data_IF_704013789317
#
_entry.id   IF_704013789317
#
_cell.length_a   1.000
_cell.length_b   1.000
_cell.length_c   1.000
_cell.angle_alpha   90.00
_cell.angle_beta   90.00
_cell.angle_gamma   90.00
#
_symmetry.space_group_name_H-M   'P 1'
#
loop_
_entity.id
_entity.type
_entity.pdbx_description
1 polymer ?
#
# COMPACT_ATOMS: atom_id res chain seq x y z
N UNK A 1 29.33 0.16 -3.65
CA UNK A 1 28.96 -1.42 -4.80
C UNK A 1 28.84 -2.59 -2.79
N UNK A 2 30.13 -2.07 -2.26
CA UNK A 2 29.30 -2.91 -0.37
C UNK A 2 27.77 -2.68 -0.28
N UNK A 3 27.39 -1.34 0.10
CA UNK A 3 25.62 -1.46 0.58
C UNK A 3 25.18 -1.87 -0.23
N UNK A 4 24.61 -2.35 -1.63
CA UNK A 4 23.71 -3.15 -2.40
C UNK A 4 24.30 -4.70 -2.18
N UNK A 5 25.95 -5.24 -1.54
CA UNK A 5 26.38 -6.56 -1.14
C UNK A 5 25.55 -6.91 -0.02
N UNK A 6 25.31 -6.24 1.12
CA UNK A 6 25.28 -5.89 2.10
C UNK A 6 23.46 -6.26 2.23
N UNK A 7 23.24 -5.83 1.30
CA UNK A 7 21.31 -6.18 0.75
C UNK A 7 21.27 -7.22 0.26
N UNK A 8 22.18 -7.95 -0.10
CA UNK A 8 22.00 -9.34 -1.20
C UNK A 8 22.63 -10.44 -0.01
N UNK A 9 23.91 -9.91 0.99
CA UNK A 9 24.15 -11.12 2.13
C UNK A 9 23.77 -11.54 3.16
N UNK A 10 22.50 -11.18 3.25
CA UNK A 10 21.47 -11.26 4.35
C UNK A 10 20.44 -12.82 3.80
N UNK A 11 21.05 -13.61 3.70
CA UNK A 11 19.96 -15.02 3.00
C UNK A 11 19.18 -15.76 3.40
N UNK A 12 19.55 -16.22 5.20
CA UNK A 12 18.88 -16.98 6.11
C UNK A 12 19.15 -16.55 7.04
N UNK A 13 18.31 -15.62 8.18
CA UNK A 13 18.37 -15.10 9.38
C UNK A 13 17.25 -14.63 9.95
N UNK A 14 16.65 -14.46 11.21
CA UNK A 14 15.58 -13.89 11.60
C UNK A 14 15.58 -12.19 11.44
N UNK A 15 14.35 -11.79 10.75
CA UNK A 15 14.53 -10.28 10.27
C UNK A 15 14.78 -10.03 8.83
N UNK A 16 14.88 -11.24 8.23
CA UNK A 16 15.07 -10.74 6.40
C UNK A 16 13.54 -10.83 6.31
N UNK A 17 13.59 -9.72 5.41
CA UNK A 17 11.90 -9.28 4.27
C UNK A 17 11.91 -9.81 2.94
N UNK A 18 10.92 -10.87 2.79
CA UNK A 18 10.72 -11.71 1.60
C UNK A 18 9.05 -11.14 0.98
N UNK A 19 9.00 -9.96 0.45
CA UNK A 19 8.10 -9.44 -0.21
C UNK A 19 8.21 -10.49 -1.73
N UNK A 20 7.24 -10.67 -2.58
CA UNK A 20 7.03 -11.13 -4.01
C UNK A 20 8.09 -10.35 -4.78
N UNK A 21 8.18 -9.24 -5.02
CA UNK A 21 9.01 -8.80 -5.45
C UNK A 21 10.88 -8.60 -5.32
N UNK A 22 10.80 -8.87 -4.46
CA UNK A 22 12.37 -9.52 -3.75
C UNK A 22 12.60 -11.01 -4.19
N UNK A 23 11.55 -12.21 -3.88
CA UNK A 23 11.57 -13.66 -4.41
C UNK A 23 11.86 -13.72 -6.27
N UNK A 24 11.04 -12.58 -6.63
CA UNK A 24 10.80 -12.74 -8.50
C UNK A 24 11.15 -11.40 -8.84
N UNK A 25 12.79 -11.20 -8.57
CA UNK A 25 13.25 -10.10 -9.29
C UNK A 25 13.12 -9.68 -10.50
N UNK A 26 12.93 -10.73 -11.52
CA UNK A 26 12.59 -10.36 -13.25
C UNK A 26 11.42 -10.17 -13.35
N UNK A 27 10.14 -11.12 -13.11
CA UNK A 27 8.80 -10.48 -12.85
C UNK A 27 8.40 -9.46 -12.10
N UNK A 28 9.06 -9.17 -11.24
CA UNK A 28 9.11 -7.58 -10.56
C UNK A 28 9.58 -6.65 -11.91
N UNK A 29 10.75 -6.63 -12.22
CA UNK A 29 11.14 -5.69 -13.67
C UNK A 29 10.18 -5.70 -14.46
N UNK A 30 9.74 -6.66 -15.16
CA UNK A 30 8.67 -7.01 -15.74
C UNK A 30 7.48 -5.92 -15.99
N UNK A 31 6.91 -6.12 -14.37
CA UNK A 31 5.77 -5.48 -14.00
C UNK A 31 6.06 -4.28 -14.10
N UNK A 32 7.30 -3.62 -13.61
CA UNK A 32 7.43 -2.17 -13.80
C UNK A 32 7.91 -1.86 -15.51
N UNK A 33 8.34 -2.87 -16.43
CA UNK A 33 8.39 -2.07 -17.91
C UNK A 33 6.73 -1.87 -18.11
N UNK A 34 5.68 -2.88 -18.19
CA UNK A 34 4.43 -3.22 -17.93
C UNK A 34 3.78 -1.85 -17.53
N UNK A 35 4.04 -1.29 -16.19
CA UNK A 35 3.57 0.02 -15.60
C UNK A 35 4.27 0.95 -16.60
N UNK A 36 5.49 1.17 -16.55
CA UNK A 36 5.97 2.54 -17.72
C UNK A 36 5.23 2.42 -19.07
N UNK A 37 5.22 1.28 -19.55
CA UNK A 37 4.36 0.90 -20.89
C UNK A 37 3.03 1.77 -20.88
N UNK A 38 2.09 1.95 -19.81
CA UNK A 38 0.45 1.95 -19.69
C UNK A 38 0.34 3.46 -19.29
N UNK A 39 1.91 3.92 -18.49
CA UNK A 39 2.05 5.38 -18.51
C UNK A 39 2.17 6.60 -19.80
N UNK A 40 1.07 7.25 -19.65
CA UNK A 40 0.66 8.21 -20.84
C UNK A 40 0.85 9.38 -20.21
N UNK A 41 0.77 10.84 -20.84
CA UNK A 41 0.24 12.17 -21.20
C UNK A 41 -0.37 12.86 -21.91
N UNK A 42 -1.61 13.16 -20.82
CA UNK A 42 -2.76 13.85 -22.22
C UNK A 42 -2.04 15.39 -22.75
N UNK A 43 -2.01 15.27 -24.25
CA UNK A 43 -1.53 16.12 -24.52
C UNK A 43 -2.72 17.96 -24.67
N UNK A 44 -3.95 17.82 -24.12
CA UNK A 44 -5.00 18.75 -24.28
C UNK A 44 -5.41 18.99 -23.13
N UNK A 45 -5.42 20.38 -22.70
CA UNK A 45 -5.82 20.78 -21.10
C UNK A 45 -4.82 20.52 -19.94
N UNK A 46 -5.27 19.41 -19.40
CA UNK A 46 -4.68 19.24 -18.03
C UNK A 46 -3.14 18.23 -18.74
N UNK A 47 -1.89 18.76 -18.77
CA UNK A 47 -0.87 17.96 -19.37
C UNK A 47 -0.31 17.26 -18.15
N UNK A 48 -1.01 15.87 -17.81
CA UNK A 48 -0.43 15.43 -16.43
C UNK A 48 -0.60 14.05 -17.22
N UNK A 49 0.47 13.22 -16.54
CA UNK A 49 0.64 11.81 -16.04
C UNK A 49 -0.53 10.93 -15.82
N UNK A 50 -0.77 9.86 -16.39
CA UNK A 50 -1.82 9.01 -16.42
C UNK A 50 -1.70 7.63 -16.67
N UNK A 51 -2.19 6.86 -15.77
CA UNK A 51 -2.18 5.31 -16.03
C UNK A 51 -3.53 4.53 -17.25
N UNK A 52 -3.14 3.96 -18.00
CA UNK A 52 -4.45 3.62 -18.83
C UNK A 52 -4.75 2.16 -18.15
N UNK A 53 -4.19 1.08 -17.42
CA UNK A 53 -5.31 0.28 -17.01
C UNK A 53 -4.54 0.16 -15.23
N UNK A 54 -5.73 -0.23 -14.89
CA UNK A 54 -5.76 -0.10 -12.93
C UNK A 54 -5.72 -1.26 -12.54
N UNK A 55 -4.93 -1.52 -11.37
CA UNK A 55 -4.55 -2.79 -10.80
C UNK A 55 -5.09 -2.61 -9.25
N UNK A 56 -5.09 -3.58 -8.36
CA UNK A 56 -5.41 -3.56 -7.16
C UNK A 56 -4.57 -4.91 -6.97
N UNK A 57 -3.85 -4.53 -5.78
CA UNK A 57 -3.36 -5.82 -4.87
C UNK A 57 -3.74 -5.97 -4.29
N UNK A 58 -4.12 -7.63 -3.74
CA UNK A 58 -4.60 -8.19 -2.80
C UNK A 58 -3.89 -9.60 -2.39
N UNK A 59 -3.50 -9.99 -1.19
CA UNK A 59 -2.59 -10.89 -0.75
C UNK A 59 -3.80 -12.29 -1.45
N UNK A 60 -2.84 -12.98 -1.54
CA UNK A 60 -3.45 -14.27 -1.90
C UNK A 60 -3.61 -15.40 -1.23
N UNK A 61 -5.58 -15.73 -1.40
CA UNK A 61 -6.11 -16.80 0.17
C UNK A 61 -5.26 -17.95 -0.23
N UNK A 62 -4.47 -18.49 -0.95
CA UNK A 62 -3.63 -19.20 -1.07
C UNK A 62 -2.51 -18.85 0.04
N UNK A 63 -2.60 -18.58 1.21
CA UNK A 63 -1.79 -18.38 1.97
C UNK A 63 -2.63 -19.18 3.22
N UNK A 64 -3.42 -19.31 3.36
CA UNK A 64 -4.23 -19.87 4.21
C UNK A 64 -4.19 -21.70 4.33
N UNK A 65 -3.76 -21.88 2.91
CA UNK A 65 -3.39 -23.36 2.72
C UNK A 65 -2.81 -23.72 3.35
N UNK A 66 -1.34 -22.92 3.59
CA UNK A 66 -0.19 -23.56 4.41
C UNK A 66 -0.39 -23.87 5.34
N UNK A 67 0.58 -24.28 6.15
CA UNK A 67 0.81 -24.82 7.66
C UNK A 67 0.99 -23.37 8.58
N UNK A 68 0.18 -23.26 9.70
CA UNK A 68 0.37 -22.25 10.36
C UNK A 68 1.61 -21.66 11.00
N UNK A 69 2.74 -22.71 11.00
CA UNK A 69 4.23 -22.07 11.07
C UNK A 69 4.76 -21.22 9.98
N UNK A 70 4.52 -21.72 8.79
CA UNK A 70 4.99 -21.03 7.29
C UNK A 70 3.42 -19.75 7.61
N UNK A 71 2.76 -19.82 7.66
CA UNK A 71 2.19 -18.50 7.42
C UNK A 71 2.27 -17.34 8.76
N UNK A 72 2.89 -17.49 9.68
CA UNK A 72 3.46 -16.50 10.63
C UNK A 72 4.86 -16.30 10.47
N UNK A 73 5.43 -16.89 9.88
CA UNK A 73 7.10 -16.89 9.18
C UNK A 73 6.74 -15.69 8.09
N UNK A 74 5.46 -16.32 7.27
CA UNK A 74 5.51 -15.58 5.88
C UNK A 74 4.87 -13.91 6.28
N UNK A 75 4.16 -13.97 7.46
CA UNK A 75 3.53 -12.47 7.78
C UNK A 75 4.55 -11.69 8.29
N UNK A 76 5.92 -12.40 9.23
CA UNK A 76 6.88 -11.59 9.84
C UNK A 76 7.87 -11.52 8.82
N UNK A 77 7.98 -11.61 7.24
CA UNK A 77 8.93 -11.65 6.13
C UNK A 77 8.08 -10.63 5.53
N UNK A 78 7.17 -10.26 5.51
CA UNK A 78 6.12 -9.66 4.51
C UNK A 78 5.68 -8.06 4.94
N UNK A 79 5.02 -8.72 6.23
CA UNK A 79 4.00 -7.23 6.97
C UNK A 79 5.42 -6.31 7.85
N UNK A 80 4.34 -5.15 7.84
CA UNK A 80 5.05 -4.19 8.55
C UNK A 80 4.18 -4.12 10.23
N UNK A 81 4.69 -5.13 10.65
CA UNK A 81 3.66 -5.50 12.57
C UNK A 81 4.27 -4.23 12.87
N UNK A 82 5.14 -2.86 13.19
CA UNK A 82 5.01 -1.91 13.98
C UNK A 82 4.16 -1.14 13.56
N UNK A 83 4.12 -0.81 12.00
CA UNK A 83 2.99 0.11 11.23
C UNK A 83 1.80 -0.21 11.84
N UNK A 84 1.40 -1.92 11.67
CA UNK A 84 0.14 -2.33 11.75
C UNK A 84 -0.13 -2.15 13.57
N UNK A 85 0.44 -2.28 14.39
CA UNK A 85 0.76 -1.86 15.56
C UNK A 85 -0.11 -0.53 16.04
N UNK A 86 0.31 -0.17 15.33
CA UNK A 86 0.76 1.72 15.64
C UNK A 86 -0.47 2.40 15.10
N UNK A 87 -0.67 1.65 14.18
CA UNK A 87 -2.10 2.04 13.56
C UNK A 87 -3.38 1.72 14.21
N UNK A 88 -3.22 0.51 14.75
CA UNK A 88 -4.64 -0.79 15.81
C UNK A 88 -4.22 0.05 17.02
N UNK A 89 -3.06 1.04 17.22
CA UNK A 89 -3.67 1.04 18.76
C UNK A 89 -4.27 2.64 19.20
N UNK A 90 -4.75 2.56 20.47
CA UNK A 90 -5.51 3.50 20.44
C UNK A 90 -5.25 4.83 20.48
N UNK A 91 -6.40 6.29 20.16
CA UNK A 91 -7.28 6.13 19.06
C UNK A 91 -6.85 5.08 17.83
N UNK A 92 -7.60 4.16 17.34
CA UNK A 92 -7.09 3.14 16.23
C UNK A 92 -7.59 3.87 15.00
N UNK A 93 -6.37 4.18 13.91
CA UNK A 93 -6.81 4.36 12.90
C UNK A 93 -7.19 3.66 11.75
N UNK A 94 -6.63 2.32 11.99
CA UNK A 94 -7.24 0.93 11.30
C UNK A 94 -7.63 0.05 12.20
N UNK A 95 -8.27 -1.00 11.50
CA UNK A 95 -9.13 -2.46 11.32
C UNK A 95 -9.95 -1.95 13.09
N UNK A 96 -10.22 -1.07 13.79
CA UNK A 96 -11.17 -0.87 14.64
C UNK A 96 -12.61 -1.29 14.73
N UNK A 97 -13.10 -1.51 13.55
CA UNK A 97 -14.78 -1.82 13.22
C UNK A 97 -14.49 -3.49 13.38
N UNK A 98 -15.52 -4.19 13.96
CA UNK A 98 -15.93 -5.74 13.84
C UNK A 98 -16.42 -5.97 12.83
N UNK A 99 -17.45 -5.10 12.55
CA UNK A 99 -18.40 -5.08 11.52
C UNK A 99 -17.19 -5.22 10.40
N UNK A 100 -16.77 -4.39 9.84
CA UNK A 100 -15.73 -4.10 8.57
C UNK A 100 -14.67 -5.41 8.91
N UNK A 101 -14.23 -5.62 9.86
CA UNK A 101 -12.78 -6.50 9.63
C UNK A 101 -12.97 -8.16 9.59
N UNK A 102 -13.97 -8.41 10.58
CA UNK A 102 -14.61 -9.59 10.50
C UNK A 102 -15.75 -10.31 9.84
N UNK A 103 -17.02 -9.42 9.88
CA UNK A 103 -17.92 -9.99 9.35
C UNK A 103 -18.17 -9.66 8.25
N UNK A 104 -17.74 -8.76 6.99
CA UNK A 104 -16.93 -7.94 5.80
C UNK A 104 -15.99 -8.93 5.64
N UNK A 105 -15.34 -9.56 6.05
CA UNK A 105 -13.94 -9.67 5.61
C UNK A 105 -12.93 -9.10 5.29
N UNK A 106 -12.63 -7.50 5.69
CA UNK A 106 -12.22 -6.44 5.39
C UNK A 106 -11.16 -6.29 6.07
N UNK A 107 -10.58 -6.76 6.34
CA UNK A 107 -9.25 -6.52 7.39
C UNK A 107 -7.95 -5.99 6.37
N UNK A 108 -7.41 -4.89 6.97
CA UNK A 108 -6.04 -4.48 5.67
C UNK A 108 -4.90 -4.90 6.72
N UNK A 109 -4.36 -5.05 5.95
CA UNK A 109 -2.76 -5.85 6.38
C UNK A 109 -1.43 -4.62 5.82
N UNK A 110 -0.63 -4.26 6.45
CA UNK A 110 -0.05 -3.35 6.30
C UNK A 110 1.70 -4.37 5.56
N UNK A 111 1.67 -3.73 4.81
CA UNK A 111 2.84 -3.97 3.77
C UNK A 111 3.84 -3.62 4.46
N UNK A 112 5.11 -4.26 4.65
CA UNK A 112 6.46 -4.11 4.65
C UNK A 112 7.06 -3.28 3.34
N UNK A 113 7.32 -1.94 3.16
CA UNK A 113 8.71 -1.48 2.26
C UNK A 113 9.63 -0.73 3.08
N UNK A 114 10.57 -0.79 1.95
CA UNK A 114 12.05 0.21 2.11
C UNK A 114 11.75 1.84 2.82
N UNK A 115 12.41 1.48 3.85
CA UNK A 115 12.47 2.71 3.93
C UNK A 115 14.15 3.89 3.62
N UNK A 116 13.53 4.03 2.20
CA UNK A 116 14.88 5.07 1.40
C UNK A 116 14.20 6.20 1.01
N UNK A 117 13.40 6.98 1.50
CA UNK A 117 12.75 8.10 1.21
C UNK A 117 11.55 8.09 0.09
N UNK A 118 11.40 7.29 -0.76
CA UNK A 118 10.56 7.25 -1.53
C UNK A 118 9.31 6.14 -1.29
N UNK A 119 8.91 5.95 0.08
CA UNK A 119 8.16 4.80 0.68
C UNK A 119 6.10 5.57 0.45
N UNK A 120 6.01 6.96 -0.32
CA UNK A 120 4.50 7.10 -1.10
C UNK A 120 4.67 6.16 -2.35
N UNK A 121 5.85 6.42 -3.00
CA UNK A 121 5.59 6.07 -4.42
C UNK A 121 5.59 4.30 -4.36
N UNK A 122 6.37 3.93 -3.27
CA UNK A 122 6.98 2.02 -3.03
C UNK A 122 5.28 1.43 -2.43
N UNK A 123 4.76 2.47 -1.59
CA UNK A 123 3.40 2.42 -0.84
C UNK A 123 2.14 2.12 -2.15
N UNK A 124 2.11 2.93 -2.88
CA UNK A 124 1.04 2.78 -4.04
C UNK A 124 1.31 1.72 -5.52
N UNK A 125 2.95 1.75 -5.68
CA UNK A 125 3.20 0.84 -6.54
C UNK A 125 2.85 -0.96 -6.05
N UNK A 126 2.90 -0.82 -4.66
CA UNK A 126 2.59 -1.96 -4.19
C UNK A 126 1.15 -2.29 -3.56
N UNK A 127 0.03 -1.79 -3.58
CA UNK A 127 -0.90 -1.53 -3.00
C UNK A 127 -1.85 -1.62 -4.78
N UNK A 128 -1.02 -1.24 -5.73
CA UNK A 128 -1.76 -1.34 -7.32
C UNK A 128 -1.23 -2.45 -7.55
N UNK A 129 0.44 -3.26 -7.70
CA UNK A 129 0.78 -3.81 -8.87
C UNK A 129 1.68 -4.92 -7.86
N UNK A 130 1.98 -4.72 -6.37
CA UNK A 130 2.49 -5.09 -5.77
C UNK A 130 4.05 -5.34 -5.97
N UNK A 131 4.94 -4.05 -6.42
CA UNK A 131 5.80 -3.63 -6.45
C UNK A 131 6.21 -2.74 -5.96
N UNK A 132 7.79 -2.06 -5.86
CA UNK A 132 8.09 -0.84 -5.67
C UNK A 132 8.57 -0.26 -6.83
N UNK A 133 8.34 1.39 -6.62
CA UNK A 133 9.13 2.55 -7.60
C UNK A 133 10.57 2.07 -7.91
N UNK A 134 11.53 1.14 -8.00
CA UNK A 134 12.41 0.74 -8.02
C UNK A 134 13.16 1.77 -9.20
N UNK A 135 12.55 1.73 -10.28
CA UNK A 135 12.94 2.73 -11.23
C UNK A 135 12.50 3.69 -11.65
N UNK A 136 12.37 4.70 -10.34
CA UNK A 136 11.65 5.47 -10.39
C UNK A 136 10.85 6.56 -11.74
N UNK A 137 9.80 5.00 -11.78
CA UNK A 137 8.74 5.39 -12.96
C UNK A 137 7.45 6.42 -12.71
N UNK A 138 7.17 5.93 -11.73
CA UNK A 138 6.40 7.23 -10.71
C UNK A 138 6.31 8.20 -10.33
N UNK A 139 7.56 8.43 -9.87
CA UNK A 139 8.72 9.15 -9.17
C UNK A 139 9.03 10.51 -9.92
N UNK A 140 9.59 10.29 -11.10
CA UNK A 140 9.15 10.88 -12.59
C UNK A 140 8.16 11.37 -13.22
N UNK A 141 7.00 10.54 -13.11
CA UNK A 141 5.74 10.75 -13.52
C UNK A 141 5.02 11.89 -12.59
N UNK A 142 5.12 11.62 -11.42
CA UNK A 142 5.08 12.91 -10.28
C UNK A 142 5.66 14.39 -10.50
N UNK A 143 7.08 14.18 -10.39
CA UNK A 143 7.59 15.36 -10.84
C UNK A 143 7.46 16.05 -12.41
N UNK A 144 6.78 15.13 -13.44
CA UNK A 144 6.81 15.59 -14.54
C UNK A 144 5.34 16.37 -14.27
N UNK A 145 4.76 15.74 -14.24
CA UNK A 145 3.50 15.94 -13.82
C UNK A 145 2.89 17.49 -13.22
N UNK A 146 3.83 17.34 -12.01
CA UNK A 146 3.68 18.71 -10.82
C UNK A 146 4.42 20.11 -11.67
N UNK A 147 5.41 19.89 -12.75
CA UNK A 147 5.86 20.83 -13.17
C UNK A 147 5.03 21.59 -14.68
N UNK A 148 4.54 20.40 -15.60
CA UNK A 148 3.41 20.57 -16.62
C UNK A 148 2.42 21.34 -16.31
N UNK A 149 1.67 20.74 -14.72
CA UNK A 149 0.30 21.42 -15.19
C UNK A 149 0.69 22.22 -13.61
N UNK A 150 1.84 22.99 -13.52
CA UNK A 150 2.25 23.62 -11.63
C UNK A 150 1.07 25.13 -11.57
N UNK A 151 0.83 25.01 -12.56
CA UNK A 151 -0.46 26.34 -12.49
C UNK A 151 -1.40 26.18 -11.78
N UNK A 152 -2.23 24.96 -12.29
CA UNK A 152 -3.03 24.42 -11.46
C UNK A 152 -3.19 23.71 -9.96
N UNK A 153 -2.24 22.96 -9.64
CA UNK A 153 -1.95 22.60 -8.83
C UNK A 153 -1.33 23.78 -7.89
N UNK A 154 -0.99 24.71 -8.39
CA UNK A 154 -0.45 25.59 -7.27
C UNK A 154 -1.73 26.41 -6.77
N UNK A 155 -2.34 26.60 -8.15
CA UNK A 155 -4.46 27.52 -7.12
C UNK A 155 -4.50 26.58 -6.15
N UNK A 156 -4.85 25.52 -6.59
CA UNK A 156 -5.34 24.77 -5.35
C UNK A 156 -4.91 24.19 -4.30
N UNK A 157 -3.68 24.32 -4.24
CA UNK A 157 -2.84 24.09 -3.29
C UNK A 157 -2.87 25.17 -2.52
N UNK A 158 -2.41 26.51 -2.86
CA UNK A 158 -2.37 27.72 -2.29
C UNK A 158 -3.81 28.19 -1.44
N UNK A 159 -4.82 28.06 -1.95
CA UNK A 159 -6.57 28.22 -1.87
C UNK A 159 -6.36 27.09 -0.64
N UNK A 160 -5.90 25.87 -0.07
CA UNK A 160 -6.08 24.98 0.54
C UNK A 160 -5.32 25.68 1.80
N UNK A 161 -4.26 25.91 1.22
CA UNK A 161 -2.95 26.16 2.68
C UNK A 161 -3.64 27.40 3.27
N UNK A 162 -3.84 28.51 2.25
CA UNK A 162 -4.44 29.60 2.58
C UNK A 162 -5.92 29.12 3.61
N UNK A 163 -6.80 28.54 3.56
CA UNK A 163 -8.06 28.45 4.47
C UNK A 163 -7.47 27.54 5.68
N UNK A 164 -6.24 26.47 5.81
CA UNK A 164 -5.59 25.99 7.15
C UNK A 164 -4.61 27.56 7.63
N UNK A 165 -4.18 28.14 6.84
CA UNK A 165 -3.80 29.35 7.50
C UNK A 165 -4.42 30.17 8.24
N UNK A 166 -5.98 30.91 7.49
CA UNK A 166 -7.02 31.71 8.20
C UNK A 166 -7.20 30.66 9.41
N UNK A 167 -7.89 29.53 9.80
CA UNK A 167 -8.19 28.70 10.55
C UNK A 167 -7.14 29.15 11.93
N UNK A 168 -5.68 29.09 11.80
CA UNK A 168 -4.93 29.47 12.48
C UNK A 168 -4.65 31.27 12.98
N UNK A 169 -5.47 31.84 12.21
CA UNK A 169 -5.77 33.15 12.34
C UNK A 169 -4.45 34.28 12.09
N UNK A 170 -3.87 33.78 10.67
CA UNK A 170 -2.55 34.20 10.56
C UNK A 170 -2.77 33.97 8.52
N UNK A 171 -2.03 35.04 7.92
CA UNK A 171 -1.68 35.08 6.47
C UNK A 171 -0.19 35.04 6.25
N UNK A 172 0.06 34.61 5.14
CA UNK A 172 1.18 34.42 4.09
C UNK A 172 1.79 35.35 2.89
N UNK A 173 2.80 35.85 2.80
CA UNK A 173 3.13 36.65 1.86
C UNK A 173 3.17 36.26 0.93
N UNK A 174 3.09 37.00 -0.23
CA UNK A 174 3.52 36.03 -1.77
C UNK A 174 4.48 35.37 -1.98
N UNK A 175 5.84 36.29 -1.27
CA UNK A 175 7.44 35.58 -1.39
C UNK A 175 7.27 34.23 -1.33
N UNK A 176 6.76 33.84 0.04
CA UNK A 176 6.69 32.67 0.92
C UNK A 176 6.12 31.51 0.08
N UNK A 177 4.51 32.04 -1.03
CA UNK A 177 3.98 31.13 -1.40
C UNK A 177 5.12 30.34 -2.56
N UNK A 178 5.61 31.76 -3.14
CA UNK A 178 6.34 31.41 -4.05
C UNK A 178 7.88 29.98 -3.64
N UNK A 179 8.36 30.08 -2.45
CA UNK A 179 9.49 29.91 -1.79
C UNK A 179 8.87 28.29 -1.44
N UNK A 180 7.79 28.32 -0.98
CA UNK A 180 6.90 27.33 -0.36
C UNK A 180 6.83 25.76 -1.63
N UNK A 181 6.17 26.81 -2.91
CA UNK A 181 5.87 26.14 -3.64
C UNK A 181 7.10 25.91 -4.61
N UNK A 182 8.11 25.92 -4.73
CA UNK A 182 9.72 25.92 -5.37
C UNK A 182 9.64 25.01 -4.35
N UNK A 183 9.76 24.74 -3.05
CA UNK A 183 10.34 23.46 -2.14
C UNK A 183 9.58 22.60 -2.56
N UNK A 184 8.02 22.25 -2.75
CA UNK A 184 7.40 21.01 -3.09
C UNK A 184 7.76 20.38 -4.62
N UNK A 185 7.83 21.09 -5.54
CA UNK A 185 8.66 21.21 -6.71
C UNK A 185 9.69 20.27 -6.43
N UNK A 186 10.89 21.12 -6.11
CA UNK A 186 12.08 20.38 -6.00
C UNK A 186 12.15 19.21 -4.61
N UNK A 187 11.07 19.02 -4.07
CA UNK A 187 11.07 17.61 -3.31
C UNK A 187 10.39 16.30 -4.31
N UNK A 188 9.22 16.56 -4.99
CA UNK A 188 9.21 15.73 -6.39
C UNK A 188 10.28 15.07 -7.29
N UNK A 189 11.09 16.12 -7.17
CA UNK A 189 12.45 16.32 -8.49
C UNK A 189 13.66 14.97 -7.98
N UNK A 190 13.52 15.24 -6.52
CA UNK A 190 14.90 14.29 -5.96
C UNK A 190 14.18 13.16 -5.36
N UNK A 191 14.75 11.88 -6.00
CA UNK A 191 15.13 10.72 -5.38
C UNK A 191 14.93 10.84 -4.40
N UNK A 192 14.17 10.13 -3.14
CA UNK A 192 14.48 9.51 -2.03
C UNK A 192 14.01 11.15 -0.82
N UNK A 193 13.60 12.12 -1.33
CA UNK A 193 12.99 13.48 -0.66
C UNK A 193 11.75 13.22 -0.60
N UNK A 194 11.82 13.04 1.18
CA UNK A 194 9.66 13.04 1.50
C UNK A 194 9.39 13.80 0.73
N UNK A 195 8.04 13.24 0.82
CA UNK A 195 6.88 13.96 0.03
C UNK A 195 6.37 14.24 1.02
N UNK A 196 5.10 15.52 0.25
CA UNK A 196 4.19 15.79 1.26
C UNK A 196 2.48 15.79 0.66
N UNK A 197 1.30 16.02 1.07
CA UNK A 197 -0.14 15.93 1.05
C UNK A 197 0.02 16.16 -0.57
N UNK A 198 -0.09 17.43 -1.29
CA UNK A 198 -0.02 17.89 -2.38
C UNK A 198 0.96 16.56 -3.41
N UNK A 199 1.59 15.87 -3.17
CA UNK A 199 1.94 15.04 -3.54
C UNK A 199 1.21 13.63 -4.45
N UNK A 200 0.32 13.45 -3.32
CA UNK A 200 -0.52 12.37 -2.81
C UNK A 200 -2.05 12.61 -3.72
N UNK A 201 -2.06 14.05 -4.17
CA UNK A 201 -3.42 14.54 -4.65
C UNK A 201 -2.81 14.14 -6.03
N UNK A 202 -1.47 14.96 -6.61
CA UNK A 202 -1.03 14.39 -7.90
C UNK A 202 -0.75 13.24 -7.82
N UNK A 203 -0.39 12.35 -7.37
CA UNK A 203 -0.82 10.55 -7.39
C UNK A 203 -2.36 10.21 -7.45
N UNK A 204 -2.82 10.56 -7.22
CA UNK A 204 -4.34 10.57 -7.18
C UNK A 204 -4.81 10.92 -8.71
N UNK A 205 -4.29 11.64 -9.01
CA UNK A 205 -4.66 12.15 -11.02
C UNK A 205 -4.03 11.30 -11.64
N UNK A 206 -2.44 11.02 -11.27
CA UNK A 206 -1.92 9.93 -12.09
C UNK A 206 -2.15 8.64 -12.24
N UNK A 207 -2.36 8.14 -10.60
CA UNK A 207 -3.49 6.90 -10.90
C UNK A 207 -5.41 6.95 -11.06
N UNK A 208 -5.20 7.69 -11.75
CA UNK A 208 -7.14 7.94 -12.00
C UNK A 208 -7.95 7.70 -11.02
N UNK A 209 -7.54 7.44 -9.72
CA UNK A 209 -8.32 7.01 -9.03
C UNK A 209 -7.89 7.75 -7.54
N UNK A 210 -8.74 7.52 -6.64
CA UNK A 210 -8.98 8.04 -4.95
C UNK A 210 -7.91 7.59 -4.29
N UNK A 211 -7.46 8.09 -3.78
CA UNK A 211 -6.37 7.81 -2.35
C UNK A 211 -7.07 7.66 -0.91
N UNK A 212 -7.13 7.18 -0.06
CA UNK A 212 -7.32 7.10 1.06
C UNK A 212 -6.06 6.77 2.32
N UNK A 213 -6.14 7.79 2.62
CA UNK A 213 -4.35 7.55 3.73
C UNK A 213 -5.17 7.28 4.69
N UNK A 214 -5.05 6.30 5.97
CA UNK A 214 -5.30 6.06 7.34
C UNK A 214 -4.06 6.10 8.05
N UNK A 215 -4.17 6.92 9.01
CA UNK A 215 -1.92 7.78 9.85
C UNK A 215 -2.60 8.30 11.16
N UNK A 216 -1.78 8.25 12.00
CA UNK A 216 -1.35 8.82 13.14
C UNK A 216 -1.84 10.16 12.64
N UNK A 217 -2.89 10.79 13.30
CA UNK A 217 -3.32 12.55 13.93
C UNK A 217 -2.11 13.18 13.73
N UNK A 218 -1.39 12.49 15.09
CA UNK A 218 -0.20 13.98 15.61
C UNK A 218 1.06 12.52 15.40
N UNK A 219 2.19 13.08 15.27
CA UNK A 219 3.58 12.83 14.87
C UNK A 219 4.12 13.13 16.32
N UNK A 220 5.08 12.12 17.13
CA UNK A 220 5.05 11.73 18.29
C UNK A 220 6.63 12.09 18.31
N UNK A 221 7.30 12.47 19.48
CA UNK A 221 8.80 12.24 19.48
C UNK A 221 8.99 11.17 20.00
N UNK A 222 10.67 10.95 20.42
CA UNK A 222 11.08 9.63 20.84
C UNK A 222 10.55 9.48 22.50
N UNK A 223 10.51 10.48 22.95
CA UNK A 223 9.85 10.46 24.42
C UNK A 223 8.18 10.37 24.52
N UNK A 224 7.38 10.59 23.13
CA UNK A 224 6.28 10.10 22.97
C UNK A 224 5.57 11.72 23.04
N UNK A 225 6.03 12.55 23.52
CA UNK A 225 5.14 13.88 22.94
C UNK A 225 4.59 14.40 21.63
N UNK A 226 3.62 14.96 21.26
CA UNK A 226 3.16 15.19 20.34
C UNK A 226 4.21 16.49 20.04
N UNK A 227 4.59 16.63 18.81
CA UNK A 227 5.75 17.70 18.24
C UNK A 227 4.86 18.07 17.02
N UNK A 228 3.93 17.86 16.34
CA UNK A 228 3.39 18.31 15.58
C UNK A 228 2.26 17.71 14.81
N UNK A 229 1.12 17.68 13.91
CA UNK A 229 0.39 17.11 13.32
C UNK A 229 0.36 16.63 12.15
N UNK A 230 -0.05 15.32 11.74
CA UNK A 230 0.73 15.15 10.68
C UNK A 230 0.04 15.13 9.08
N UNK A 231 -1.49 15.44 9.72
CA UNK A 231 -2.00 15.94 8.20
C UNK A 231 -2.04 15.34 6.62
N UNK A 232 -2.20 14.07 7.45
CA UNK A 232 -2.02 13.13 5.99
C UNK A 232 -3.18 12.61 6.25
N UNK A 233 -3.58 12.06 7.50
CA UNK A 233 -4.95 11.02 7.10
C UNK A 233 -6.30 11.79 6.35
N UNK A 234 -6.80 11.11 5.74
CA UNK A 234 -7.76 11.91 5.22
C UNK A 234 -8.11 11.03 3.01
N UNK A 235 -9.04 11.92 2.34
CA UNK A 235 -9.22 11.39 1.11
C UNK A 235 -8.47 12.36 -0.25
N UNK A 236 -7.79 11.85 -1.14
CA UNK A 236 -7.30 12.00 -2.16
C UNK A 236 -8.25 12.30 -3.19
N UNK A 237 -8.37 13.30 -4.00
CA UNK A 237 -9.65 12.94 -4.98
C UNK A 237 -8.91 13.38 -6.53
N UNK A 238 -8.70 12.73 -7.25
CA UNK A 238 -8.24 13.77 -8.87
C UNK A 238 -9.14 14.01 -8.95
N UNK A 239 -9.40 15.18 -8.56
CA UNK A 239 -10.73 17.06 -9.06
C UNK A 239 -10.68 16.98 -10.25
N UNK A 240 -9.22 17.27 -10.72
CA UNK A 240 -9.33 17.99 -12.18
C UNK A 240 -9.36 17.28 -13.36
N UNK A 241 -9.50 15.83 -13.25
CA UNK A 241 -10.00 14.82 -14.33
C UNK A 241 -11.94 15.14 -14.44
N UNK A 242 -12.34 14.69 -15.46
CA UNK A 242 -13.71 14.01 -15.74
C UNK A 242 -13.80 12.80 -14.83
N UNK A 243 -14.80 13.39 -14.24
CA UNK A 243 -15.15 11.61 -13.08
C UNK A 243 -15.16 10.24 -13.84
N UNK A 244 -16.14 10.29 -15.26
CA UNK A 244 -15.63 9.19 -15.96
C UNK A 244 -14.82 8.89 -16.44
N UNK A 245 -13.48 9.77 -16.51
CA UNK A 245 -12.55 9.81 -16.60
C UNK A 245 -11.57 8.56 -15.44
N UNK A 246 -12.06 8.44 -13.89
CA UNK A 246 -11.61 7.83 -13.28
C UNK A 246 -12.40 6.90 -12.86
N UNK A 247 -11.28 6.19 -12.25
CA UNK A 247 -12.57 4.49 -11.39
C UNK A 247 -12.62 5.29 -10.34
N UNK A 248 -14.07 4.67 -9.50
CA UNK A 248 -14.37 4.96 -8.38
C UNK A 248 -13.61 3.69 -7.13
N UNK A 249 -12.96 2.62 -7.63
CA UNK A 249 -12.19 1.89 -6.51
C UNK A 249 -10.60 2.49 -6.01
N UNK A 250 -11.00 2.96 -4.68
CA UNK A 250 -9.57 3.62 -4.11
C UNK A 250 -8.52 2.44 -4.04
N UNK A 251 -7.43 3.01 -3.40
CA UNK A 251 -6.31 2.30 -2.81
C UNK A 251 -6.30 2.96 -1.12
N UNK A 252 -6.07 2.52 -0.76
CA UNK A 252 -5.70 2.38 0.81
C UNK A 252 -4.30 2.57 1.44
N UNK A 253 -3.52 3.67 1.66
CA UNK A 253 -2.38 3.42 2.61
C UNK A 253 -2.22 4.19 4.04
N UNK A 254 -1.54 3.53 4.43
CA UNK A 254 -1.03 4.01 5.90
C UNK A 254 -0.02 4.85 6.51
N UNK A 255 -0.10 5.56 7.49
CA UNK A 255 0.96 6.86 7.70
C UNK A 255 1.12 6.56 8.87
N UNK A 256 2.86 6.79 8.93
CA UNK A 256 3.38 6.26 10.73
C UNK A 256 4.48 7.16 10.50
N UNK A 257 4.42 7.66 11.57
CA UNK A 257 5.94 8.14 11.95
C UNK A 257 6.95 8.83 10.45
N UNK A 258 6.44 9.34 9.89
CA UNK A 258 7.16 10.10 8.57
C UNK A 258 7.24 8.55 7.29
N UNK A 259 6.23 7.55 7.99
CA UNK A 259 6.55 6.52 6.47
C UNK A 259 5.23 6.35 5.64
N UNK A 260 4.70 6.20 4.83
CA UNK A 260 3.65 5.56 4.28
C UNK A 260 4.47 3.75 4.08
N UNK A 261 3.03 3.20 4.07
CA UNK A 261 3.00 1.54 3.88
C UNK A 261 1.92 1.28 3.47
N UNK A 262 1.90 0.03 1.90
CA UNK A 262 0.24 -0.06 1.35
C UNK A 262 -0.25 -0.88 2.59
N UNK A 263 -1.86 -0.62 2.18
CA UNK A 263 -3.09 -1.12 3.34
C UNK A 263 -3.97 -2.09 2.33
N UNK A 264 -3.25 -3.54 2.14
CA UNK A 264 -3.83 -4.43 1.77
C UNK A 264 -5.06 -5.15 2.11
N UNK A 265 -5.94 -5.92 1.28
CA UNK A 265 -6.76 -7.04 1.90
C UNK A 265 -6.06 -8.07 1.88
N UNK A 266 -6.69 -9.40 2.01
CA UNK A 266 -6.69 -10.96 1.69
C UNK A 266 -7.82 -11.29 0.85
N UNK A 267 -7.41 -11.53 -0.40
CA UNK A 267 -8.59 -12.44 -0.97
C UNK A 267 -9.59 -12.97 -0.67
N UNK A 268 -10.67 -12.90 -0.80
CA UNK A 268 -11.88 -14.07 -0.05
C UNK A 268 -11.04 -15.15 -0.31
N UNK A 269 -11.45 -16.31 1.06
CA UNK A 269 -11.35 -17.40 0.69
C UNK A 269 -12.45 -18.75 0.10
N UNK A 270 -12.25 -19.18 -1.27
CA UNK A 270 -13.31 -19.89 -1.82
C UNK A 270 -13.35 -21.06 -1.83
N UNK A 271 -13.87 -21.61 -0.08
CA UNK A 271 -13.34 -23.06 0.28
C UNK A 271 -14.75 -23.54 -0.48
N UNK A 272 -16.01 -22.86 -0.71
CA UNK A 272 -17.47 -23.82 -0.33
C UNK A 272 -17.99 -23.34 -1.27
N UNK A 273 -18.56 -22.47 -2.20
CA UNK A 273 -19.52 -22.39 -2.98
C UNK A 273 -19.52 -21.98 -4.24
N UNK A 274 -19.47 -22.97 -5.16
CA UNK A 274 -19.80 -22.73 -6.82
C UNK A 274 -20.43 -21.95 -7.20
N UNK A 275 -21.36 -20.93 -6.32
CA UNK A 275 -22.21 -20.13 -6.70
C UNK A 275 -22.34 -18.55 -6.87
N UNK A 276 -20.94 -18.13 -6.48
CA UNK A 276 -20.40 -16.90 -6.69
C UNK A 276 -19.84 -16.52 -8.23
N UNK A 277 -20.41 -17.00 -9.14
CA UNK A 277 -19.91 -17.39 -10.48
C UNK A 277 -20.17 -15.60 -11.17
N UNK A 278 -20.55 -14.07 -10.28
CA UNK A 278 -20.36 -13.28 -10.99
C UNK A 278 -20.27 -11.49 -9.77
N UNK A 279 -20.33 -12.53 -8.52
CA UNK A 279 -20.14 -11.00 -7.88
C UNK A 279 -18.32 -10.73 -7.34
N UNK A 280 -17.94 -9.49 -8.10
CA UNK A 280 -16.98 -8.62 -7.92
C UNK A 280 -16.67 -8.97 -5.92
N UNK A 281 -15.08 -9.45 -5.83
CA UNK A 281 -15.13 -9.48 -4.30
C UNK A 281 -14.43 -7.99 -4.05
N UNK A 282 -15.15 -7.42 -2.83
CA UNK A 282 -15.53 -5.67 -2.36
C UNK A 282 -14.77 -6.23 -1.15
N UNK A 283 -13.81 -5.56 -1.06
CA UNK A 283 -12.94 -4.92 0.07
C UNK A 283 -13.67 -3.51 0.96
N UNK A 284 -14.34 -3.20 1.96
CA UNK A 284 -15.05 -2.25 2.57
C UNK A 284 -13.59 -1.45 3.29
N UNK A 285 -13.74 0.36 2.99
CA UNK A 285 -12.16 0.87 3.60
C UNK A 285 -13.60 2.07 4.04
N UNK A 286 -13.53 2.41 5.49
CA UNK A 286 -14.32 3.16 6.18
C UNK A 286 -13.67 4.78 6.03
N UNK A 287 -14.83 5.39 5.34
CA UNK A 287 -14.77 6.73 4.88
C UNK A 287 -15.05 7.93 6.36
N UNK A 288 -14.80 7.25 8.11
CA UNK A 288 -15.18 7.51 9.42
C UNK A 288 -13.80 7.31 9.96
N UNK A 289 -13.66 7.73 11.01
CA UNK A 289 -12.98 7.37 12.27
C UNK A 289 -14.13 6.63 13.26
N UNK A 290 -12.95 5.96 14.48
CA UNK A 290 -13.28 5.09 15.10
C UNK A 290 -14.51 5.93 16.28
N UNK A 291 -14.54 7.19 16.07
CA UNK A 291 -15.68 8.33 17.06
C UNK A 291 -16.79 8.58 15.97
N UNK A 292 -16.91 7.77 14.42
CA UNK A 292 -17.81 7.87 13.53
C UNK A 292 -17.98 9.51 12.83
N UNK A 293 -16.69 10.19 12.98
CA UNK A 293 -16.49 11.46 11.97
C UNK A 293 -15.65 10.75 10.79
N UNK A 294 -16.35 11.87 10.16
CA UNK A 294 -15.91 11.38 8.38
C UNK A 294 -14.33 11.94 8.43
N UNK A 295 -13.61 10.96 7.58
CA UNK A 295 -12.52 11.90 7.38
C UNK A 295 -12.98 12.66 6.78
N UNK A 296 -10.97 13.71 6.76
CA UNK A 296 -10.87 15.32 5.83
C UNK A 296 -11.13 14.36 4.57
N UNK A 297 -11.53 15.51 3.50
CA UNK A 297 -11.05 15.46 2.03
C UNK A 297 -10.15 16.28 2.05
N UNK A 298 -8.90 16.51 1.28
CA UNK A 298 -7.60 17.21 1.39
C UNK A 298 -7.78 18.45 -0.28
N UNK A 299 -7.41 19.21 -0.46
CA UNK A 299 -7.44 20.24 -0.91
C UNK A 299 -9.16 20.64 -1.38
N UNK A 300 -9.67 20.74 -0.73
CA UNK A 300 -11.18 20.92 -0.96
C UNK A 300 -11.26 22.82 -1.35
N UNK A 301 -11.90 23.08 -2.42
CA UNK A 301 -12.32 24.62 -2.72
C UNK A 301 -13.06 25.32 -1.07
N UNK A 302 -13.16 26.84 -1.35
CA UNK A 302 -13.96 26.65 -0.11
C UNK A 302 -15.61 26.83 -0.78
N UNK A 303 -16.09 26.54 -1.81
CA UNK A 303 -17.67 26.20 -2.39
C UNK A 303 -17.64 24.63 -2.49
N UNK A 304 -16.66 23.76 -1.95
CA UNK A 304 -16.97 22.21 -2.05
C UNK A 304 -16.98 21.98 -0.33
N UNK A 305 -16.30 22.94 0.69
CA UNK A 305 -16.64 22.78 2.12
C UNK A 305 -18.10 22.77 2.46
N UNK A 306 -18.48 21.61 3.44
CA UNK A 306 -19.74 21.04 3.53
C UNK A 306 -20.28 20.36 2.55
N UNK A 307 -20.02 19.89 1.84
CA UNK A 307 -20.31 18.91 0.62
C UNK A 307 -19.57 17.87 0.67
N UNK A 308 -19.03 17.25 1.64
CA UNK A 308 -17.90 16.21 2.03
C UNK A 308 -18.50 14.92 1.30
N UNK A 309 -19.74 14.34 1.84
CA UNK A 309 -20.33 13.15 1.58
C UNK A 309 -20.95 13.17 -0.02
N UNK A 310 -21.47 14.15 -0.54
CA UNK A 310 -21.59 14.43 -1.79
C UNK A 310 -20.38 14.09 -2.82
N UNK A 311 -19.25 14.71 -2.54
CA UNK A 311 -18.18 14.42 -2.91
C UNK A 311 -17.29 13.07 -2.97
N UNK A 312 -18.04 11.94 -1.81
CA UNK A 312 -17.40 10.59 -1.84
C UNK A 312 -17.82 10.10 -2.87
N UNK A 313 -19.52 10.35 -2.69
CA UNK A 313 -20.18 9.50 -3.12
C UNK A 313 -20.01 9.75 -4.93
N UNK A 314 -19.55 11.06 -4.97
CA UNK A 314 -19.40 11.46 -6.57
C UNK A 314 -18.47 10.65 -6.97
N UNK A 315 -17.12 10.07 -6.27
CA UNK A 315 -15.95 10.28 -6.54
C UNK A 315 -15.26 8.64 -6.26
N UNK A 316 -16.24 8.15 -5.14
CA UNK A 316 -15.98 6.87 -4.62
C UNK A 316 -17.49 5.93 -5.01
N UNK A 317 -17.43 4.83 -5.29
CA UNK A 317 -18.31 3.51 -4.96
C UNK A 317 -18.85 3.87 -3.36
N UNK A 318 -19.99 4.10 -2.68
CA UNK A 318 -19.66 4.24 -1.34
C UNK A 318 -21.48 3.76 -0.82
N UNK A 319 -21.30 3.16 -0.04
CA UNK A 319 -22.43 2.62 0.70
C UNK A 319 -22.41 2.43 2.15
N UNK A 320 -23.65 2.61 3.03
CA UNK A 320 -23.41 2.04 4.35
C UNK A 320 -23.76 1.07 4.78
N UNK A 321 -23.31 0.41 5.72
CA UNK A 321 -22.91 -0.59 6.50
C UNK A 321 -24.39 -0.79 7.72
N UNK A 322 -24.55 -2.19 7.43
CA UNK A 322 -25.56 -2.45 8.59
C UNK A 322 -25.61 -0.98 10.19
N UNK A 323 -24.72 -1.63 10.61
CA UNK A 323 -23.95 -0.73 11.63
C UNK A 323 -23.59 0.72 11.39
N UNK A 324 -24.36 1.21 10.24
CA UNK A 324 -24.28 2.84 10.22
C UNK A 324 -23.07 3.16 9.31
N UNK A 325 -22.10 2.47 9.31
CA UNK A 325 -20.68 3.29 8.68
C UNK A 325 -20.67 3.36 7.28
N UNK A 326 -20.32 4.40 6.78
CA UNK A 326 -20.37 4.85 5.46
C UNK A 326 -18.73 4.23 5.40
N UNK A 327 -18.77 3.88 3.85
CA UNK A 327 -17.69 3.22 3.41
C UNK A 327 -17.45 3.38 2.06
N UNK A 328 -16.10 3.09 1.75
CA UNK A 328 -16.05 3.14 0.26
C UNK A 328 -16.04 1.60 -0.24
N UNK A 329 -15.86 0.68 -1.25
CA UNK A 329 -16.23 -0.43 -2.18
C UNK A 329 -14.83 -0.80 -2.96
N UNK A 330 -13.74 -0.84 -2.25
CA UNK A 330 -12.56 -1.20 -3.10
C UNK A 330 -12.99 -2.52 -4.11
N UNK A 331 -13.37 -2.45 -5.37
CA UNK A 331 -13.23 -3.86 -6.03
C UNK A 331 -12.35 -4.89 -5.96
N UNK A 332 -11.60 -5.60 -5.87
CA UNK A 332 -11.33 -6.53 -6.68
C UNK A 332 -11.53 -7.07 -7.73
N UNK A 333 -10.73 -6.93 -8.62
CA UNK A 333 -10.87 -7.36 -10.58
C UNK A 333 -9.48 -8.27 -10.36
N UNK A 334 -10.11 -9.05 -11.59
CA UNK A 334 -8.95 -10.50 -11.58
C UNK A 334 -7.62 -9.88 -11.95
N UNK A 335 -6.48 -10.53 -10.86
CA UNK A 335 -5.05 -10.09 -10.87
C UNK A 335 -4.42 -10.14 -12.38
N UNK A 336 -3.66 -9.05 -12.64
CA UNK A 336 -3.11 -8.69 -13.81
C UNK A 336 -1.65 -10.33 -13.75
N UNK A 337 -1.56 -10.79 -15.08
CA UNK A 337 -1.22 -11.84 -15.54
C UNK A 337 0.40 -12.16 -14.62
N UNK A 338 0.97 -10.91 -15.02
CA UNK A 338 2.55 -10.94 -14.27
C UNK A 338 2.46 -10.72 -12.80
N UNK A 339 1.63 -10.22 -12.24
CA UNK A 339 1.12 -10.00 -10.41
C UNK A 339 1.12 -11.63 -10.06
N UNK A 340 -0.06 -12.49 -10.84
CA UNK A 340 0.15 -13.35 -10.51
C UNK A 340 1.06 -14.75 -10.69
N UNK A 341 2.05 -14.93 -11.55
CA UNK A 341 2.99 -15.03 -11.77
C UNK A 341 4.32 -14.99 -10.99
N UNK A 342 4.02 -13.65 -10.35
CA UNK A 342 5.31 -13.27 -9.22
C UNK A 342 4.62 -13.52 -8.08
N UNK A 343 3.32 -13.53 -7.69
CA UNK A 343 2.77 -14.42 -6.48
C UNK A 343 2.97 -15.96 -6.26
N UNK A 344 2.92 -16.38 -7.53
CA UNK A 344 3.10 -17.77 -7.86
C UNK A 344 4.39 -17.98 -7.68
N UNK A 345 5.29 -17.74 -7.92
CA UNK A 345 7.06 -17.90 -7.10
C UNK A 345 7.38 -17.98 -6.25
N UNK A 346 6.46 -16.77 -5.37
CA UNK A 346 6.68 -16.45 -3.96
C UNK A 346 6.30 -17.42 -3.27
N UNK A 347 4.90 -17.40 -3.35
CA UNK A 347 3.80 -18.78 -2.61
C UNK A 347 4.77 -20.36 -2.49
N UNK A 348 5.53 -20.14 -4.15
CA UNK A 348 6.35 -21.73 -3.88
C UNK A 348 7.59 -21.73 -3.12
N UNK A 349 7.77 -20.32 -3.18
CA UNK A 349 8.88 -20.35 -2.06
C UNK A 349 8.42 -20.90 -0.64
N UNK A 350 6.97 -20.76 -0.06
CA UNK A 350 7.05 -21.19 1.45
C UNK A 350 5.88 -22.29 1.19
N UNK A 351 5.71 -22.54 0.52
CA UNK A 351 5.40 -23.93 0.33
C UNK A 351 6.67 -25.54 -0.02
N UNK A 352 7.67 -24.84 -0.51
CA UNK A 352 8.80 -25.32 -0.59
C UNK A 352 9.24 -25.59 1.06
N UNK A 353 9.54 -24.76 1.95
CA UNK A 353 10.17 -24.72 3.26
C UNK A 353 8.99 -25.60 3.94
N UNK A 354 7.73 -25.38 3.42
CA UNK A 354 6.56 -26.35 4.55
C UNK A 354 7.16 -28.34 3.48
N UNK A 355 7.63 -28.42 2.55
CA UNK A 355 7.42 -29.70 2.45
C UNK A 355 8.64 -29.78 2.90
N UNK A 356 9.67 -29.29 3.51
CA UNK A 356 11.32 -29.70 4.12
C UNK A 356 10.71 -29.86 5.67
N UNK A 357 9.86 -29.10 6.33
CA UNK A 357 9.64 -29.21 7.62
C UNK A 357 9.07 -30.31 7.91
N UNK A 358 7.84 -30.67 6.67
CA UNK A 358 6.79 -31.99 6.89
C UNK A 358 7.67 -33.28 6.38
N UNK A 359 8.41 -33.26 5.58
CA UNK A 359 9.20 -34.26 5.61
C UNK A 359 9.80 -35.37 6.96
N UNK A 360 9.50 -36.33 6.74
CA UNK A 360 9.95 -37.24 8.23
C UNK A 360 11.56 -37.75 7.93
N UNK A 361 12.46 -37.24 8.70
CA UNK A 361 13.64 -37.75 8.71
C UNK A 361 13.55 -39.11 8.60
N UNK A 362 13.77 -39.41 7.54
CA UNK A 362 14.14 -41.17 7.62
C UNK A 362 15.68 -41.19 7.32
N UNK A 363 16.09 -40.97 7.96
CA UNK A 363 17.92 -41.63 8.80
C UNK A 363 17.96 -42.34 9.82
N UNK A 364 17.11 -43.61 9.49
CA UNK A 364 17.99 -45.10 10.30
C UNK A 364 19.41 -44.67 9.96
N UNK A 365 20.43 -44.75 11.02
CA UNK A 365 21.65 -45.47 10.94
C UNK A 365 21.28 -47.19 10.43
N UNK A 366 21.45 -47.42 9.44
CA UNK A 366 21.94 -49.14 9.11
C UNK A 366 23.10 -49.31 10.25
N UNK A 367 22.91 -49.71 11.33
CA UNK A 367 23.55 -50.63 12.62
C UNK A 367 23.54 -51.95 11.45
N UNK A 368 24.87 -52.46 11.06
CA UNK A 368 25.36 -53.22 10.51
C UNK A 368 25.93 -54.02 11.63
N UNK A 369 24.69 -54.86 12.37
CA UNK A 369 25.45 -56.43 12.98
C UNK A 369 26.08 -56.88 12.48
N UNK A 370 27.76 -57.04 12.55
CA UNK A 370 28.03 -58.47 12.42
C UNK A 370 27.97 -59.10 13.07
N UNK A 371 27.23 -60.10 13.24
CA UNK A 371 27.19 -61.49 13.80
C UNK A 371 28.22 -62.02 13.36
N UNK A 372 29.35 -62.25 14.08
CA UNK A 372 30.39 -63.31 14.29
C UNK A 372 30.09 -64.48 15.42
N UNK A 373 29.47 -65.04 14.44
CA UNK A 373 29.62 -66.92 15.07
C UNK A 373 30.94 -67.25 14.18
N UNK A 374 31.72 -68.10 15.12
CA UNK A 374 31.67 -68.73 16.15
C UNK A 374 31.92 -70.21 15.58
N UNK A 375 32.89 -70.45 14.72
CA UNK A 375 33.28 -71.69 14.43
C UNK A 375 34.37 -71.87 15.26
N UNK A 376 34.20 -73.16 16.23
CA UNK A 376 34.76 -74.20 17.39
C UNK A 376 35.49 -75.09 16.33
N UNK A 377 37.06 -74.68 15.48
CA UNK A 377 37.17 -76.13 15.32
C UNK A 377 37.90 -77.03 16.33
N UNK A 378 38.07 -78.53 16.35
CA UNK A 378 38.24 -79.46 17.87
C UNK A 378 40.01 -79.47 17.00
N UNK A 379 40.51 -79.46 18.47
CA UNK A 379 41.50 -80.27 18.92
C UNK A 379 41.63 -80.58 20.18
#
# INVERSE_FOLDING_TARGET
MLPMLLAQISGSGPGIKRVPSYVAPDLAADIRRHFANMLRMRKSGLACHYVQEHATFALPSEIEELPIPIQEQLYDELLDRDAQKQLEMPPPALNWSLEITARLSSRLLVLWNRSAGDCLLDSAMQATWGVFDRDNILRRALADTLHQCGHIFFTRWKEYEMLQASMLHFTLEDSQWEEDWSTLLSLASQPGSSLEQLHILVLAHILRRPIIVYGVKNVKSFRGEDIGYARFEGLYLPFFWDQNFCIKSPIALGYTRGHFSALVPMEPFSRIDGRRDDAEDVTYLPLMDCETKLLPIHFLTQSEIGNEESLMRQWLDVCVTEGGLLVAQQKLRKRPLLVAQMLEEWLNHYRRIAQVITAPFVRRPQITHYSSDGDSDEE
#
